data_IF_803762921241
#
_entry.id   IF_803762921241
#
_cell.length_a   1.000
_cell.length_b   1.000
_cell.length_c   1.000
_cell.angle_alpha   90.00
_cell.angle_beta   90.00
_cell.angle_gamma   90.00
#
_symmetry.space_group_name_H-M   'P 1'
#
loop_
_entity.id
_entity.type
_entity.pdbx_description
1 polymer ?
#
# COMPACT_ATOMS: atom_id res chain seq x y z
N UNK A 1 0.26 -3.91 -17.30
CA UNK A 1 -0.52 -5.37 -16.88
C UNK A 1 -1.12 -5.80 -15.56
N UNK A 2 -1.95 -6.58 -15.41
CA UNK A 2 -2.06 -6.63 -14.04
C UNK A 2 -1.18 -7.61 -13.09
N UNK A 3 -1.72 -7.38 -11.96
CA UNK A 3 -1.08 -8.21 -11.03
C UNK A 3 -0.92 -9.24 -10.54
N UNK A 4 -0.35 -9.98 -11.01
CA UNK A 4 -0.54 -12.04 -10.63
C UNK A 4 -0.70 -12.08 -8.99
N UNK A 5 -1.55 -12.74 -8.95
CA UNK A 5 -2.07 -13.58 -7.36
C UNK A 5 -0.90 -13.95 -6.99
N UNK A 6 0.40 -14.19 -7.76
CA UNK A 6 1.23 -14.72 -6.31
C UNK A 6 2.26 -13.82 -6.47
N UNK A 7 2.68 -12.66 -6.72
CA UNK A 7 3.01 -11.78 -6.28
C UNK A 7 2.05 -10.96 -5.67
N UNK A 8 0.81 -10.60 -5.68
CA UNK A 8 0.05 -10.31 -3.64
C UNK A 8 0.63 -11.16 -3.38
N UNK A 9 0.18 -12.55 -3.16
CA UNK A 9 0.28 -13.48 -2.12
C UNK A 9 2.01 -13.09 -1.26
N UNK A 10 2.96 -12.87 -1.72
CA UNK A 10 4.27 -12.79 -1.70
C UNK A 10 4.25 -11.42 -0.94
N UNK A 11 3.27 -10.37 -1.47
CA UNK A 11 3.89 -8.82 -0.17
C UNK A 11 2.82 -8.74 0.77
N UNK A 12 2.01 -10.24 0.56
CA UNK A 12 1.03 -10.20 2.00
C UNK A 12 2.02 -10.95 3.22
N UNK A 13 2.87 -11.90 2.85
CA UNK A 13 3.97 -12.75 3.60
C UNK A 13 5.21 -11.59 3.99
N UNK A 14 5.08 -10.90 2.90
CA UNK A 14 6.13 -9.74 3.71
C UNK A 14 5.32 -8.56 4.82
N UNK A 15 4.27 -8.74 4.84
CA UNK A 15 3.31 -8.16 5.63
C UNK A 15 2.83 -8.64 7.02
N UNK A 16 3.69 -9.65 7.25
CA UNK A 16 3.38 -10.79 8.54
C UNK A 16 3.93 -10.21 9.48
N UNK A 17 3.04 -9.82 10.29
CA UNK A 17 3.30 -9.91 11.75
C UNK A 17 2.79 -8.16 12.04
N UNK A 18 1.91 -7.53 11.11
CA UNK A 18 1.84 -6.13 11.15
C UNK A 18 0.25 -6.62 11.08
N UNK A 19 -0.52 -5.77 11.87
CA UNK A 19 -2.20 -6.37 12.63
C UNK A 19 -2.42 -5.63 11.60
N UNK A 20 -3.92 -5.70 11.40
CA UNK A 20 -4.84 -5.52 10.35
C UNK A 20 -5.25 -4.95 8.81
N UNK A 21 -4.03 -5.72 8.20
CA UNK A 21 -3.62 -5.86 6.85
C UNK A 21 -5.03 -6.52 6.02
N UNK A 22 -5.23 -5.96 5.03
CA UNK A 22 -6.55 -5.99 4.49
C UNK A 22 -6.33 -5.61 2.81
N UNK A 23 -6.62 -6.21 1.62
CA UNK A 23 -6.60 -5.32 0.61
C UNK A 23 -7.97 -6.10 0.05
N UNK A 24 -7.98 -4.63 -1.23
CA UNK A 24 -9.31 -5.08 -2.03
C UNK A 24 -8.36 -5.11 -3.52
N UNK A 25 -8.96 -5.46 -4.60
CA UNK A 25 -8.92 -5.54 -6.09
C UNK A 25 -9.20 -4.99 -6.75
N UNK A 26 -8.83 -4.04 -7.15
CA UNK A 26 -9.21 -2.83 -8.06
C UNK A 26 -8.78 -3.04 -9.80
N UNK A 27 -9.82 -3.52 -10.82
CA UNK A 27 -8.94 -3.13 -11.83
C UNK A 27 -8.17 -3.79 -12.40
N UNK A 28 -7.53 -5.29 -11.77
CA UNK A 28 -6.38 -6.07 -11.39
C UNK A 28 -5.64 -5.81 -11.15
N UNK A 29 -5.71 -4.54 -10.29
CA UNK A 29 -4.57 -4.66 -9.20
C UNK A 29 -4.87 -4.53 -7.93
N UNK A 30 -4.12 -3.97 -7.02
CA UNK A 30 -4.43 -4.33 -5.35
C UNK A 30 -4.05 -2.85 -4.74
N UNK A 31 -5.29 -2.90 -3.81
CA UNK A 31 -4.56 -1.93 -2.97
C UNK A 31 -5.02 -2.22 -1.71
N UNK A 32 -3.60 -2.14 -0.59
CA UNK A 32 -3.67 -3.19 0.68
C UNK A 32 -3.73 -1.81 2.10
N UNK A 33 -4.51 -2.41 2.77
CA UNK A 33 -5.26 -1.47 3.81
C UNK A 33 -4.48 -1.94 4.89
N UNK A 34 -4.50 -1.19 5.74
CA UNK A 34 -4.18 -1.54 7.50
C UNK A 34 -4.71 -0.91 8.08
N UNK A 35 -5.53 -1.30 8.94
CA UNK A 35 -6.55 -1.21 10.08
C UNK A 35 -7.75 0.16 9.09
N UNK A 36 -8.18 -0.25 7.84
CA UNK A 36 -8.96 0.37 6.89
C UNK A 36 -8.16 1.92 6.29
N UNK A 37 -7.20 1.87 6.73
CA UNK A 37 -6.58 2.69 5.69
C UNK A 37 -5.32 2.81 4.46
N UNK A 38 -5.44 2.85 3.47
CA UNK A 38 -5.02 2.77 2.38
C UNK A 38 -3.29 2.82 2.04
N UNK A 39 -2.71 2.40 2.49
CA UNK A 39 -1.29 2.33 2.65
C UNK A 39 -0.24 2.15 1.61
N UNK A 40 -0.36 1.08 0.59
CA UNK A 40 0.27 0.50 -0.13
C UNK A 40 -1.06 0.23 -1.27
N UNK A 41 -0.09 0.38 -3.02
CA UNK A 41 -0.45 -0.05 -4.26
C UNK A 41 0.05 -0.96 -4.81
N UNK A 42 -0.17 -2.23 -4.97
CA UNK A 42 0.18 -3.03 -5.71
C UNK A 42 -0.53 -3.01 -7.47
N UNK A 43 0.82 -2.73 -8.00
CA UNK A 43 0.08 -2.52 -9.47
C UNK A 43 1.69 -2.92 -10.33
N UNK A 44 1.30 -3.89 -11.12
CA UNK A 44 2.33 -4.56 -12.56
C UNK A 44 3.17 -5.46 -11.47
N UNK A 45 3.23 -6.11 -11.03
CA UNK A 45 4.09 -6.59 -9.90
C UNK A 45 4.96 -5.44 -8.92
N UNK A 46 4.56 -4.48 -8.49
CA UNK A 46 5.75 -3.47 -8.06
C UNK A 46 4.75 -2.84 -6.87
N UNK A 47 5.02 -2.49 -5.85
CA UNK A 47 4.61 -2.09 -4.82
C UNK A 47 5.13 -0.47 -4.95
N UNK A 48 3.76 0.21 -4.67
CA UNK A 48 3.82 1.79 -4.92
C UNK A 48 3.46 2.11 -3.67
N UNK A 49 4.39 3.56 -3.51
CA UNK A 49 3.87 4.38 -2.06
C UNK A 49 3.67 5.66 -2.33
N UNK A 50 2.61 6.68 -2.05
CA UNK A 50 2.07 7.61 -2.31
C UNK A 50 3.50 8.74 -1.93
N UNK A 51 3.86 9.57 -2.44
CA UNK A 51 4.70 10.96 -2.16
C UNK A 51 3.88 11.84 -1.04
N UNK A 52 4.51 11.20 0.21
CA UNK A 52 3.70 11.90 1.43
C UNK A 52 4.88 12.63 2.16
N UNK A 53 4.73 13.69 2.53
CA UNK A 53 6.22 14.75 2.89
C UNK A 53 6.31 13.76 4.28
N UNK A 54 5.89 12.76 4.97
CA UNK A 54 5.98 12.00 6.36
C UNK A 54 6.95 11.37 6.37
N UNK A 55 7.17 10.75 4.41
CA UNK A 55 8.01 9.50 3.96
C UNK A 55 8.66 10.21 3.21
N UNK A 56 9.26 11.51 3.24
CA UNK A 56 10.38 12.31 2.09
C UNK A 56 11.80 11.84 2.76
N UNK A 57 12.10 12.01 3.66
CA UNK A 57 13.35 11.27 4.37
C UNK A 57 13.84 9.91 4.31
N UNK A 58 12.51 9.04 4.55
CA UNK A 58 12.56 7.75 4.80
C UNK A 58 12.98 6.98 3.23
N UNK A 59 12.32 7.43 2.63
CA UNK A 59 12.38 7.51 1.22
C UNK A 59 12.97 7.93 -0.12
N UNK A 60 14.03 8.50 0.43
CA UNK A 60 14.59 9.70 -0.35
C UNK A 60 15.43 9.27 -1.53
N UNK A 61 15.70 7.68 -1.49
CA UNK A 61 16.66 7.01 -1.93
C UNK A 61 15.51 6.14 -2.71
N UNK A 62 14.48 5.64 -2.33
CA UNK A 62 13.66 5.13 -3.41
C UNK A 62 13.60 5.68 -5.06
N UNK A 63 13.30 4.61 -5.64
CA UNK A 63 12.86 4.75 -7.19
C UNK A 63 11.45 5.48 -7.03
N UNK A 64 11.39 6.25 -8.93
CA UNK A 64 10.17 6.66 -8.91
C UNK A 64 9.41 5.89 -10.10
N UNK A 65 7.66 5.91 -9.96
CA UNK A 65 7.25 5.14 -11.23
C UNK A 65 5.85 5.90 -11.31
N UNK A 66 5.05 5.53 -12.27
CA UNK A 66 3.42 5.60 -12.73
C UNK A 66 3.21 4.00 -12.21
N UNK A 67 2.42 4.14 -11.57
CA UNK A 67 1.72 3.16 -10.87
C UNK A 67 0.58 2.77 -11.81
N UNK A 68 -0.05 3.64 -13.04
CA UNK A 68 -0.81 3.37 -13.96
C UNK A 68 -0.73 4.62 -14.97
N UNK A 69 -0.86 4.68 -16.01
CA UNK A 69 -1.01 5.56 -17.41
C UNK A 69 -1.79 6.98 -16.39
N UNK A 70 -1.30 7.89 -16.41
CA UNK A 70 -2.24 8.99 -15.93
C UNK A 70 -1.81 9.56 -14.71
N UNK A 71 -1.74 8.63 -13.82
CA UNK A 71 -1.42 8.80 -12.17
C UNK A 71 -0.29 9.62 -12.06
N UNK A 72 -0.13 10.21 -10.77
CA UNK A 72 1.08 11.14 -10.19
C UNK A 72 1.99 10.14 -9.94
N UNK A 73 3.10 10.33 -10.02
CA UNK A 73 4.55 9.22 -9.46
C UNK A 73 4.55 9.28 -8.15
N UNK A 74 5.04 8.00 -7.77
CA UNK A 74 4.76 7.63 -6.53
C UNK A 74 6.25 6.65 -6.22
N UNK A 75 6.74 6.59 -4.75
CA UNK A 75 8.10 5.86 -4.65
C UNK A 75 7.52 4.21 -4.72
N UNK A 76 8.52 3.81 -5.41
CA UNK A 76 8.49 2.43 -5.33
C UNK A 76 9.51 1.81 -4.17
N UNK A 77 8.67 1.06 -3.35
CA UNK A 77 9.02 0.63 -2.38
C UNK A 77 9.51 -1.10 -2.38
N UNK A 78 10.69 -1.62 -1.81
CA UNK A 78 11.04 -2.44 -1.52
C UNK A 78 10.96 -3.50 -0.72
N UNK A 79 10.04 -4.07 -0.43
CA UNK A 79 8.98 -4.51 0.32
C UNK A 79 9.85 -6.14 0.71
N UNK A 80 10.83 -6.25 0.38
CA UNK A 80 11.65 -7.40 0.61
C UNK A 80 12.25 -6.31 1.88
N UNK A 81 12.61 -5.24 2.23
CA UNK A 81 13.19 -4.82 3.30
C UNK A 81 12.17 -4.90 4.12
N UNK A 82 11.71 -5.41 5.10
CA UNK A 82 10.65 -5.85 6.60
C UNK A 82 10.55 -4.48 6.83
N UNK A 83 12.04 -4.02 8.04
CA UNK A 83 12.18 -3.06 8.70
C UNK A 83 11.52 -2.13 8.28
N UNK A 84 11.99 -1.63 6.64
CA UNK A 84 11.19 -0.55 5.89
C UNK A 84 10.36 0.15 6.02
N UNK A 85 9.53 -1.30 5.47
CA UNK A 85 8.01 -1.71 5.35
C UNK A 85 7.16 -1.20 6.64
N UNK A 86 7.66 -1.81 7.61
CA UNK A 86 7.20 -1.39 9.04
C UNK A 86 7.02 -0.59 9.07
N UNK A 87 8.14 0.57 8.68
CA UNK A 87 8.50 2.02 9.24
C UNK A 87 7.39 2.79 8.65
N UNK A 88 7.03 2.05 7.03
CA UNK A 88 6.67 3.03 5.81
C UNK A 88 4.90 2.58 6.26
N UNK A 89 4.47 1.69 7.08
CA UNK A 89 3.69 1.35 7.41
C UNK A 89 2.84 2.30 8.50
N UNK A 90 3.89 2.42 9.56
CA UNK A 90 3.51 3.02 10.71
C UNK A 90 3.42 4.41 10.48
N UNK A 91 4.36 5.06 9.81
CA UNK A 91 3.88 6.56 9.01
C UNK A 91 3.19 6.73 8.65
N UNK A 92 2.64 6.12 7.85
CA UNK A 92 1.22 6.01 6.48
C UNK A 92 0.08 5.89 7.76
N UNK A 93 0.10 4.75 8.66
CA UNK A 93 -1.50 4.71 9.34
C UNK A 93 -1.33 5.92 10.12
N UNK A 94 -0.56 6.74 10.40
CA UNK A 94 -0.62 7.40 11.60
C UNK A 94 -1.28 8.69 10.92
N UNK A 95 -1.16 8.94 9.74
CA UNK A 95 -1.09 10.34 8.98
C UNK A 95 -2.12 10.28 7.70
N UNK A 96 -2.71 8.68 7.58
CA UNK A 96 -3.31 8.66 6.59
C UNK A 96 -4.97 8.01 7.43
N UNK A 97 -6.34 9.35 6.44
CA UNK A 97 -7.40 8.52 6.82
C UNK A 97 -8.26 7.42 6.94
N UNK A 98 -8.77 7.25 7.76
CA UNK A 98 -9.76 6.04 7.07
C UNK A 98 -10.77 6.14 5.81
N UNK A 99 -10.36 5.21 4.97
CA UNK A 99 -11.27 5.42 3.90
C UNK A 99 -12.49 5.17 4.07
N UNK A 100 -13.45 6.31 3.59
CA UNK A 100 -15.13 6.64 3.59
C UNK A 100 -15.93 5.39 3.24
N UNK A 101 -15.54 4.59 2.02
CA UNK A 101 -15.59 3.21 1.23
C UNK A 101 -15.56 2.20 2.52
N UNK A 102 -14.68 1.82 3.41
CA UNK A 102 -14.37 1.01 4.36
C UNK A 102 -15.20 1.13 5.55
N UNK A 103 -15.33 2.82 6.19
CA UNK A 103 -15.98 3.21 7.02
C UNK A 103 -17.79 2.41 6.80
N UNK A 104 -17.81 2.83 5.86
CA UNK A 104 -19.81 2.56 5.07
C UNK A 104 -19.55 1.06 5.36
N UNK A 105 -18.56 0.40 5.22
CA UNK A 105 -19.02 -0.77 5.06
C UNK A 105 -18.90 -1.46 6.11
N UNK A 106 -18.13 -1.16 7.19
CA UNK A 106 -18.09 -1.43 8.56
C UNK A 106 -19.79 -1.12 9.05
N UNK A 107 -20.22 0.03 8.84
CA UNK A 107 -22.15 0.35 9.18
C UNK A 107 -22.10 -0.67 8.77
N UNK A 108 -22.45 -0.94 7.63
CA UNK A 108 -23.17 -2.24 7.13
C UNK A 108 -23.16 -3.32 7.06
N UNK A 109 -22.41 -3.66 8.02
CA UNK A 109 -22.14 -4.98 8.61
C UNK A 109 -22.87 -5.12 9.95
N UNK A 110 -23.11 -3.89 10.49
CA UNK A 110 -23.89 -3.47 11.79
C UNK A 110 -25.56 -4.16 11.42
#
# INVERSE_FOLDING_TARGET
VATTRNYLDFVCTQLEGIRGVDYKRMFGEYQIYVNDKPVLLVCDNTVFVKNHPALAQLLSDAPEGLPYPGAKPQKILDVENRALTAQVIEILERVTPISKRRVQKTYGAL
#
